data_IF_046359317988
#
_entry.id   IF_046359317988
#
_cell.length_a   1.000
_cell.length_b   1.000
_cell.length_c   1.000
_cell.angle_alpha   90.00
_cell.angle_beta   90.00
_cell.angle_gamma   90.00
#
_symmetry.space_group_name_H-M   'P 1'
#
loop_
_entity.id
_entity.type
_entity.pdbx_description
1 polymer ?
#
# COMPACT_ATOMS: atom_id res chain seq x y z
N UNK A 1 -4.59 -6.90 -4.80
CA UNK A 1 -6.31 -6.75 -4.39
C UNK A 1 -6.23 -6.35 -3.17
N UNK A 2 -6.56 -5.32 -2.43
CA UNK A 2 -6.71 -4.43 -1.40
C UNK A 2 -8.12 -3.62 -1.06
N UNK A 3 -7.76 -3.65 0.60
CA UNK A 3 -8.70 -2.62 1.55
C UNK A 3 -8.32 -1.78 1.82
N UNK A 4 -8.99 -0.78 1.95
CA UNK A 4 -8.73 0.69 2.24
C UNK A 4 -9.75 1.03 3.37
N UNK A 5 -8.96 1.97 4.14
CA UNK A 5 -10.33 2.94 4.99
C UNK A 5 -9.52 4.49 5.02
N UNK A 6 -10.44 5.22 4.54
CA UNK A 6 -10.70 6.66 4.59
C UNK A 6 -11.27 7.32 5.51
N UNK A 7 -11.04 8.11 6.55
CA UNK A 7 -11.21 8.66 7.36
C UNK A 7 -11.31 10.14 7.91
N UNK A 8 -12.46 11.42 7.25
CA UNK A 8 -12.22 12.81 7.53
C UNK A 8 -12.21 13.15 9.03
N UNK A 9 -11.17 13.85 9.63
CA UNK A 9 -11.54 14.39 11.15
C UNK A 9 -11.20 15.68 11.40
N UNK A 10 -11.25 16.33 10.05
CA UNK A 10 -11.25 17.92 10.33
C UNK A 10 -11.32 18.18 8.85
N UNK A 11 -12.17 19.40 8.51
CA UNK A 11 -12.42 20.05 7.26
C UNK A 11 -11.73 19.90 5.86
N UNK A 12 -10.44 19.84 6.42
CA UNK A 12 -9.17 19.84 5.88
C UNK A 12 -7.88 18.59 5.72
N UNK A 13 -8.25 17.64 6.47
CA UNK A 13 -7.63 16.76 7.18
C UNK A 13 -8.49 15.04 7.46
N UNK A 14 -7.44 14.09 6.60
CA UNK A 14 -8.02 12.47 6.38
C UNK A 14 -6.93 11.93 7.32
N UNK A 15 -7.77 11.22 7.46
CA UNK A 15 -6.82 9.94 8.18
C UNK A 15 -6.94 9.00 6.83
N UNK A 16 -5.50 8.19 6.57
CA UNK A 16 -5.74 6.82 5.69
C UNK A 16 -5.17 5.79 6.23
N UNK A 17 -5.46 4.69 5.89
CA UNK A 17 -4.99 2.86 6.44
C UNK A 17 -5.45 2.12 5.10
N UNK A 18 -4.15 1.64 4.75
CA UNK A 18 -4.09 0.61 3.82
C UNK A 18 -3.90 -1.03 3.84
N UNK A 19 -4.47 -1.69 3.32
CA UNK A 19 -3.57 -3.23 3.29
C UNK A 19 -3.70 -3.95 2.30
N UNK A 20 -2.60 -4.08 1.54
CA UNK A 20 -2.83 -4.41 -0.10
C UNK A 20 -1.87 -5.91 -0.34
N UNK A 21 -2.81 -6.80 -1.10
CA UNK A 21 -1.57 -7.98 -1.52
C UNK A 21 -0.84 -7.48 -2.72
N UNK A 22 0.37 -7.59 -2.31
CA UNK A 22 0.86 -7.47 -3.76
C UNK A 22 2.14 -8.73 -4.14
N UNK A 23 2.41 -8.92 -5.71
CA UNK A 23 2.74 -9.80 -5.96
C UNK A 23 3.84 -8.77 -7.05
N UNK A 24 5.16 -9.53 -6.82
CA UNK A 24 6.35 -8.90 -7.23
C UNK A 24 7.11 -9.61 -7.93
N UNK A 25 7.27 -9.77 -9.28
CA UNK A 25 8.27 -10.56 -9.90
C UNK A 25 9.73 -9.69 -9.83
N UNK A 26 10.84 -10.55 -9.09
CA UNK A 26 12.41 -9.86 -9.42
C UNK A 26 12.95 -10.45 -10.17
N UNK A 27 13.01 -9.83 -11.45
CA UNK A 27 14.29 -10.18 -12.60
C UNK A 27 15.56 -10.19 -11.97
N UNK A 28 15.68 -11.59 -11.56
CA UNK A 28 16.74 -12.13 -11.03
C UNK A 28 17.95 -12.97 -11.89
N UNK A 29 19.02 -12.08 -12.98
CA UNK A 29 19.79 -12.81 -14.00
C UNK A 29 20.72 -14.14 -13.43
N UNK A 30 20.93 -13.92 -11.92
CA UNK A 30 21.74 -15.08 -11.69
C UNK A 30 20.56 -16.28 -11.15
N UNK A 31 19.42 -16.09 -10.83
CA UNK A 31 18.43 -17.06 -10.07
C UNK A 31 17.07 -17.51 -10.97
N UNK A 32 16.92 -16.99 -11.20
CA UNK A 32 15.20 -17.49 -12.30
C UNK A 32 14.54 -16.47 -11.44
N UNK A 33 13.07 -16.76 -12.45
CA UNK A 33 12.09 -15.81 -11.92
C UNK A 33 12.47 -15.70 -10.16
N UNK A 34 12.12 -14.71 -9.32
CA UNK A 34 11.78 -14.95 -8.15
C UNK A 34 10.53 -14.16 -7.93
N UNK A 35 9.46 -14.95 -7.36
CA UNK A 35 8.19 -14.66 -6.68
C UNK A 35 8.31 -13.95 -5.46
N UNK A 36 8.00 -12.81 -5.37
CA UNK A 36 7.88 -12.35 -3.88
C UNK A 36 6.35 -12.27 -4.11
N UNK A 37 5.74 -12.94 -3.01
CA UNK A 37 4.34 -12.64 -2.65
C UNK A 37 4.50 -11.77 -1.23
N UNK A 38 3.45 -10.64 -1.06
CA UNK A 38 3.64 -9.82 0.33
C UNK A 38 2.34 -9.07 0.33
N UNK A 39 2.60 -8.57 1.83
CA UNK A 39 1.52 -7.79 1.92
C UNK A 39 2.33 -6.65 2.35
N UNK A 40 1.02 -5.17 1.71
CA UNK A 40 1.83 -4.16 2.17
C UNK A 40 0.83 -3.39 3.37
N UNK A 41 1.25 -2.54 3.74
CA UNK A 41 0.64 -1.58 5.00
C UNK A 41 0.50 -0.52 4.95
N UNK A 42 -0.09 0.52 4.86
CA UNK A 42 -0.18 1.96 4.79
C UNK A 42 -0.71 2.47 6.13
N UNK A 43 -0.12 3.46 6.67
CA UNK A 43 -1.24 4.72 7.22
C UNK A 43 -0.97 5.73 6.88
N UNK A 44 -1.56 6.67 6.35
CA UNK A 44 -1.12 8.13 6.53
C UNK A 44 -2.30 9.45 6.77
N UNK A 45 -1.82 10.57 6.95
CA UNK A 45 -2.35 11.88 6.81
C UNK A 45 -2.59 12.85 5.39
N UNK A 46 -3.58 13.23 5.16
CA UNK A 46 -3.59 13.65 4.00
C UNK A 46 -4.14 15.09 4.09
N UNK A 47 -3.74 16.37 3.72
CA UNK A 47 -4.10 17.67 4.07
C UNK A 47 -4.86 18.27 2.86
N UNK A 48 -5.54 19.06 2.39
CA UNK A 48 -6.37 19.85 1.68
C UNK A 48 -6.54 21.33 1.77
N UNK A 49 -5.90 22.04 0.37
CA UNK A 49 -6.07 23.59 0.76
C UNK A 49 -6.84 24.18 -0.50
#
# INVERSE_FOLDING_TARGET
MGVGYERSFADNWDFNAGLDYLYLEMDDDEEGNVYSNGFSYTAGLTYSF
#
